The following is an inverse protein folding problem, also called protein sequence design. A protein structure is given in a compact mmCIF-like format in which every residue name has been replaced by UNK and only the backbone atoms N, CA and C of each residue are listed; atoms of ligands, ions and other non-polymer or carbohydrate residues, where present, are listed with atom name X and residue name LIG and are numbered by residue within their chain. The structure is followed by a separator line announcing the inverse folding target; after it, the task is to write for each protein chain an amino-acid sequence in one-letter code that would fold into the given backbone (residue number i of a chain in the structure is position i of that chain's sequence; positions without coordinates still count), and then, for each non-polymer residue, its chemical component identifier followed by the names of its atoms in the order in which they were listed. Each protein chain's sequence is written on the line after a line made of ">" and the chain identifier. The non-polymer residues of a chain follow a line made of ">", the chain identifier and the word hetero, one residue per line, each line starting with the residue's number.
data_IF_979814600021
#
_entry.id   IF_979814600021
#
_cell.length_a   1.000
_cell.length_b   1.000
_cell.length_c   1.000
_cell.angle_alpha   90.00
_cell.angle_beta   90.00
_cell.angle_gamma   90.00
#
_symmetry.space_group_name_H-M   'P 1'
#
loop_
_entity.id
_entity.type
_entity.pdbx_description
1 polymer ?
#
# COMPACT_ATOMS: atom_id res chain seq x y z
N UNK A 1 -23.39 -8.89 -0.58
CA UNK A 1 -22.20 -9.03 1.03
C UNK A 1 -20.53 -9.05 0.46
N UNK A 2 -19.77 -8.16 0.81
CA UNK A 2 -18.41 -8.12 1.13
C UNK A 2 -17.69 -9.01 2.32
N UNK A 3 -16.64 -9.68 1.78
CA UNK A 3 -15.76 -10.06 3.08
C UNK A 3 -14.30 -9.25 2.82
N UNK A 4 -14.33 -8.57 4.23
CA UNK A 4 -12.93 -8.31 4.55
C UNK A 4 -11.70 -9.21 4.20
N UNK A 5 -11.77 -10.44 4.89
CA UNK A 5 -10.73 -11.10 4.55
C UNK A 5 -10.43 -11.52 3.43
N UNK A 6 -11.08 -11.80 2.79
CA UNK A 6 -10.88 -12.43 1.57
C UNK A 6 -11.18 -11.07 0.51
N UNK A 7 -11.52 -10.16 1.02
CA UNK A 7 -11.30 -8.86 -0.24
C UNK A 7 -12.74 -9.76 -1.54
N UNK A 8 -13.65 -10.18 -1.12
CA UNK A 8 -14.60 -10.85 -1.92
C UNK A 8 -15.37 -9.84 -2.15
N UNK A 9 -16.86 -9.41 -3.02
CA UNK A 9 -17.86 -9.29 -3.33
C UNK A 9 -18.90 -10.00 -3.83
N UNK A 10 -19.48 -10.78 -3.11
CA UNK A 10 -20.79 -10.77 -4.04
C UNK A 10 -22.18 -10.62 -3.95
N UNK A 11 -22.73 -10.41 -5.07
CA UNK A 11 -23.90 -10.16 -5.46
C UNK A 11 -24.95 -11.53 -4.96
N UNK A 12 -25.78 -11.03 -3.67
CA UNK A 12 -27.06 -11.85 -3.57
C UNK A 12 -28.29 -10.96 -3.60
N UNK A 13 -29.34 -12.27 -3.65
CA UNK A 13 -30.74 -11.65 -3.95
C UNK A 13 -31.34 -11.63 -2.24
N UNK A 14 -32.60 -10.98 -2.26
CA UNK A 14 -33.01 -10.87 -1.13
C UNK A 14 -33.32 -11.98 -0.49
N UNK A 15 -33.64 -13.08 -0.62
CA UNK A 15 -34.10 -14.38 0.17
C UNK A 15 -32.52 -14.89 1.00
N UNK A 16 -31.62 -14.75 0.35
CA UNK A 16 -30.52 -15.21 0.84
C UNK A 16 -29.80 -13.89 2.10
N UNK A 17 -29.79 -12.92 1.36
CA UNK A 17 -29.72 -11.54 2.34
C UNK A 17 -30.74 -11.90 3.49
N UNK A 18 -32.07 -12.35 3.75
CA UNK A 18 -32.14 -12.28 5.42
C UNK A 18 -32.23 -13.37 5.88
N UNK A 19 -32.29 -14.68 4.97
CA UNK A 19 -31.45 -15.76 5.66
C UNK A 19 -29.99 -15.44 6.34
N UNK A 20 -29.16 -15.24 5.43
CA UNK A 20 -27.83 -14.62 6.34
C UNK A 20 -27.47 -13.65 7.76
N UNK A 21 -28.81 -12.70 7.36
CA UNK A 21 -28.98 -11.61 8.58
C UNK A 21 -29.46 -11.87 10.20
N UNK A 22 -29.72 -13.54 9.73
CA UNK A 22 -30.47 -14.04 11.49
C UNK A 22 -29.20 -14.61 12.14
N UNK A 23 -28.96 -14.14 13.03
CA UNK A 23 -28.13 -15.03 14.23
C UNK A 23 -28.05 -16.58 13.74
N UNK A 24 -27.40 -17.65 13.34
CA UNK A 24 -27.60 -19.15 13.79
C UNK A 24 -28.57 -19.51 12.75
N UNK A 25 -28.67 -18.74 11.79
CA UNK A 25 -29.40 -19.46 10.75
C UNK A 25 -29.02 -21.06 10.40
N UNK A 26 -29.86 -21.46 9.78
CA UNK A 26 -29.57 -23.01 9.41
C UNK A 26 -28.98 -22.83 7.87
N UNK A 27 -27.35 -22.16 7.81
CA UNK A 27 -26.71 -21.91 6.52
C UNK A 27 -26.84 -23.71 5.98
N UNK A 28 -27.10 -24.94 6.39
CA UNK A 28 -26.98 -25.88 6.41
C UNK A 28 -28.07 -26.46 4.90
N UNK A 29 -29.30 -25.88 5.30
CA UNK A 29 -30.38 -25.99 4.62
C UNK A 29 -30.49 -25.22 2.91
N UNK A 30 -29.31 -24.56 2.83
CA UNK A 30 -28.88 -23.38 1.33
C UNK A 30 -28.60 -25.20 0.64
N UNK A 31 -29.10 -24.90 -1.00
CA UNK A 31 -27.81 -25.49 -1.68
C UNK A 31 -26.29 -25.81 -1.85
N UNK A 32 -25.80 -26.93 -1.87
CA UNK A 32 -24.35 -27.25 -1.61
C UNK A 32 -23.92 -26.36 -2.51
N UNK A 33 -24.19 -26.49 -3.80
CA UNK A 33 -23.23 -25.53 -4.86
C UNK A 33 -23.30 -24.21 -4.24
N UNK A 34 -24.66 -22.72 -3.42
CA UNK A 34 -24.60 -21.58 -2.99
C UNK A 34 -23.56 -22.07 -1.44
N UNK A 35 -23.71 -22.85 -1.34
CA UNK A 35 -22.92 -23.44 -0.02
C UNK A 35 -21.46 -23.15 0.19
N UNK A 36 -21.08 -24.26 -0.83
CA UNK A 36 -19.48 -23.64 -1.29
C UNK A 36 -19.27 -23.16 -1.88
N UNK A 37 -19.78 -21.73 -2.67
CA UNK A 37 -19.61 -20.50 -3.13
C UNK A 37 -19.31 -19.94 -1.90
N UNK A 38 -20.17 -19.66 -0.70
CA UNK A 38 -20.10 -18.58 0.41
C UNK A 38 -19.06 -18.95 1.35
N UNK A 39 -18.44 -20.39 1.27
CA UNK A 39 -17.08 -20.28 2.27
C UNK A 39 -15.93 -20.40 0.76
N UNK A 40 -16.20 -20.80 -0.17
CA UNK A 40 -14.63 -20.07 -1.27
C UNK A 40 -14.67 -18.55 -0.60
N UNK A 41 -15.74 -18.07 -0.42
CA UNK A 41 -15.58 -16.46 -0.66
C UNK A 41 -15.56 -15.88 0.84
N UNK A 42 -15.47 -16.74 2.02
CA UNK A 42 -15.82 -16.28 3.61
C UNK A 42 -16.52 -15.58 3.60
N UNK A 43 -18.11 -15.70 3.29
CA UNK A 43 -19.17 -15.27 4.23
C UNK A 43 -19.40 -16.46 4.96
N UNK A 44 -19.45 -17.31 4.67
CA UNK A 44 -19.23 -18.75 5.84
C UNK A 44 -17.95 -18.90 6.35
N UNK A 45 -18.07 -19.47 7.38
CA UNK A 45 -16.60 -19.73 7.99
C UNK A 45 -16.62 -20.56 9.20
N UNK A 46 -15.97 -20.99 9.96
CA UNK A 46 -16.11 -22.04 10.79
C UNK A 46 -15.98 -21.11 12.20
N UNK A 47 -17.12 -21.88 13.13
CA UNK A 47 -17.61 -20.75 14.53
C UNK A 47 -16.62 -20.50 15.19
N UNK A 48 -14.90 -21.54 15.41
CA UNK A 48 -14.26 -21.51 16.16
C UNK A 48 -12.90 -20.72 15.32
N UNK A 49 -13.21 -19.78 14.22
CA UNK A 49 -12.14 -18.92 13.55
C UNK A 49 -12.77 -17.43 14.15
N UNK A 50 -11.46 -16.77 14.91
CA UNK A 50 -11.50 -15.79 15.22
C UNK A 50 -11.08 -14.84 13.86
N UNK A 51 -11.78 -14.16 13.02
CA UNK A 51 -11.36 -13.42 12.25
C UNK A 51 -10.17 -11.87 12.64
N UNK A 52 -11.29 -11.44 13.40
CA UNK A 52 -10.02 -10.47 14.11
C UNK A 52 -8.62 -10.85 14.55
N UNK A 53 -8.55 -11.81 15.01
CA UNK A 53 -6.96 -12.34 15.31
C UNK A 53 -6.13 -12.24 13.84
N UNK A 54 -6.86 -13.07 12.90
CA UNK A 54 -5.77 -13.23 11.58
C UNK A 54 -5.90 -11.77 10.96
N UNK A 55 -6.72 -10.61 10.90
CA UNK A 55 -6.65 -9.43 10.57
C UNK A 55 -5.73 -8.93 11.46
N UNK A 56 -5.50 -9.01 13.26
CA UNK A 56 -4.76 -8.18 13.40
C UNK A 56 -2.85 -8.89 13.54
N UNK A 57 -3.17 -10.25 13.36
CA UNK A 57 -1.81 -10.81 12.71
C UNK A 57 -1.40 -10.24 11.54
N UNK A 58 -1.91 -10.21 10.94
CA UNK A 58 -1.65 -9.73 9.21
C UNK A 58 -1.48 -7.92 9.44
N UNK A 59 -1.84 -7.38 9.83
CA UNK A 59 -0.97 -5.93 10.02
C UNK A 59 0.16 -6.08 10.79
N UNK A 60 0.32 -6.82 12.08
CA UNK A 60 1.86 -7.14 13.00
C UNK A 60 2.82 -7.66 12.13
N UNK A 61 2.29 -8.68 11.36
CA UNK A 61 3.38 -8.84 9.97
C UNK A 61 3.75 -8.06 8.90
N UNK A 62 2.83 -6.93 8.82
CA UNK A 62 2.89 -5.90 8.22
C UNK A 62 4.02 -4.59 8.24
N UNK A 63 3.09 -4.60 9.73
CA UNK A 63 3.81 -3.12 10.25
C UNK A 63 5.21 -3.41 11.22
N UNK A 64 5.63 -4.81 11.51
CA UNK A 64 6.55 -5.02 12.09
C UNK A 64 8.16 -5.62 11.21
N UNK A 65 7.37 -6.16 9.74
CA UNK A 65 8.42 -6.89 8.82
C UNK A 65 9.13 -5.54 8.06
N UNK A 66 10.64 -5.94 8.07
CA UNK A 66 11.70 -4.89 7.19
C UNK A 66 11.90 -5.53 5.99
N UNK A 67 11.44 -6.51 5.37
CA UNK A 67 11.20 -6.42 3.84
C UNK A 67 11.01 -5.40 2.94
N UNK A 68 10.42 -4.48 3.20
CA UNK A 68 10.23 -3.29 2.37
C UNK A 68 10.46 -1.62 3.00
N UNK A 69 10.72 -1.19 2.13
CA UNK A 69 11.40 0.04 2.37
C UNK A 69 10.47 0.93 1.44
N UNK A 70 9.90 2.14 1.60
CA UNK A 70 9.32 3.46 0.99
C UNK A 70 10.25 4.61 1.16
N UNK A 71 10.86 5.08 0.24
CA UNK A 71 11.87 6.84 0.31
C UNK A 71 10.91 7.50 -0.40
N UNK A 72 10.71 8.66 -0.05
CA UNK A 72 9.77 9.88 -0.71
C UNK A 72 10.71 10.90 -0.68
N UNK A 73 11.32 11.64 -1.83
CA UNK A 73 12.70 12.26 -2.39
C UNK A 73 11.60 13.22 -2.96
N UNK A 74 12.16 14.77 -2.43
CA UNK A 74 11.46 16.25 -2.81
C UNK A 74 12.81 16.53 -3.68
N UNK A 75 12.76 16.78 -5.20
CA UNK A 75 13.89 17.04 -5.82
C UNK A 75 14.25 18.46 -5.26
N UNK A 76 12.86 18.99 -5.37
CA UNK A 76 12.71 20.67 -5.62
C UNK A 76 11.58 21.14 -5.09
N UNK A 77 11.15 22.03 -4.30
CA UNK A 77 9.88 22.45 -3.93
C UNK A 77 9.68 24.00 -5.19
N UNK A 78 10.15 24.22 -6.12
CA UNK A 78 9.96 25.19 -7.12
C UNK A 78 9.04 24.50 -8.22
N UNK A 79 7.96 24.63 -8.59
CA UNK A 79 7.13 25.09 -9.60
C UNK A 79 6.68 25.23 -10.34
N UNK A 80 6.80 24.86 -11.71
CA UNK A 80 5.96 25.83 -13.19
C UNK A 80 4.62 26.18 -13.08
N UNK A 81 4.12 25.44 -12.12
CA UNK A 81 2.44 26.13 -11.90
C UNK A 81 2.30 26.09 -10.59
N UNK A 82 1.62 27.30 -10.56
CA UNK A 82 0.77 27.46 -8.85
C UNK A 82 -0.82 27.33 -8.86
N UNK A 83 -0.68 25.68 -8.65
CA UNK A 83 -2.66 25.68 -8.28
C UNK A 83 -2.73 25.85 -7.01
N UNK A 84 -3.98 26.48 -7.18
CA UNK A 84 -4.73 27.20 -6.24
C UNK A 84 -5.23 26.38 -5.10
N UNK A 85 -4.96 25.15 -4.90
CA UNK A 85 -5.43 23.96 -3.99
C UNK A 85 -4.11 23.93 -3.15
N UNK A 86 -2.70 23.94 -3.83
CA UNK A 86 -1.68 23.40 -3.91
C UNK A 86 -1.11 24.32 -2.06
N UNK A 87 -0.57 23.07 -1.30
CA UNK A 87 0.10 23.67 -0.02
C UNK A 87 1.12 23.88 0.54
N UNK A 88 1.69 23.57 -0.76
CA UNK A 88 3.37 23.95 -0.65
C UNK A 88 3.85 25.55 -0.71
N UNK A 89 4.61 25.59 0.08
CA UNK A 89 5.36 27.58 -0.28
C UNK A 89 6.27 27.23 -0.92
N UNK A 90 5.97 27.09 -2.58
CA UNK A 90 6.88 27.34 -3.64
C UNK A 90 7.94 28.30 -3.10
N UNK A 91 9.51 27.71 -3.46
CA UNK A 91 10.44 27.96 -3.54
C UNK A 91 11.51 27.74 -4.30
N UNK A 92 11.94 29.04 -4.57
CA UNK A 92 13.06 28.34 -5.47
C UNK A 92 14.39 27.90 -5.21
N UNK A 93 14.95 26.58 -5.67
CA UNK A 93 15.81 25.52 -5.15
C UNK A 93 16.02 24.13 -5.33
N UNK A 94 16.81 23.71 -5.99
CA UNK A 94 16.50 21.88 -6.11
C UNK A 94 17.58 21.43 -5.31
N UNK A 95 17.75 20.48 -5.25
CA UNK A 95 19.16 19.49 -4.28
C UNK A 95 20.17 19.69 -5.03
N UNK A 96 21.14 20.23 -4.12
CA UNK A 96 22.80 20.17 -4.60
C UNK A 96 23.61 18.81 -5.06
N UNK A 97 24.69 18.88 -5.59
CA UNK A 97 25.10 17.37 -5.93
C UNK A 97 25.59 16.81 -4.73
N UNK A 98 25.69 17.69 -3.66
CA UNK A 98 26.09 16.84 -2.11
C UNK A 98 25.20 16.62 -1.78
N UNK A 99 23.67 17.39 -1.95
CA UNK A 99 22.21 16.69 -1.53
C UNK A 99 22.49 15.11 -2.03
N UNK A 100 22.39 15.14 -3.26
CA UNK A 100 21.96 14.00 -4.42
C UNK A 100 23.28 12.91 -3.51
N UNK A 101 24.55 13.00 -3.44
CA UNK A 101 25.17 12.10 -2.95
C UNK A 101 24.91 11.57 -1.38
N UNK A 102 24.52 12.67 -0.52
CA UNK A 102 23.83 12.56 0.76
C UNK A 102 22.48 11.29 0.68
N UNK A 103 21.69 11.58 -0.26
CA UNK A 103 20.89 10.94 -0.84
C UNK A 103 20.68 9.59 -0.76
N UNK A 104 21.79 8.99 -2.07
CA UNK A 104 22.47 8.18 -2.52
C UNK A 104 23.10 7.05 -1.26
N UNK A 105 23.72 7.66 -0.41
CA UNK A 105 24.51 7.17 0.46
C UNK A 105 23.11 6.65 1.52
N UNK A 106 22.06 6.92 1.94
CA UNK A 106 20.89 6.90 2.28
C UNK A 106 20.30 5.57 2.40
N UNK A 107 19.87 5.54 0.64
CA UNK A 107 19.33 4.82 -0.09
C UNK A 107 20.39 3.22 0.01
N UNK A 108 21.54 3.92 -0.31
CA UNK A 108 22.08 2.50 0.00
C UNK A 108 22.06 1.43 1.55
N UNK A 109 22.61 2.61 2.59
CA UNK A 109 22.14 2.33 3.43
C UNK A 109 20.93 1.98 4.12
N UNK A 110 19.90 2.15 3.18
CA UNK A 110 18.44 1.79 4.10
C UNK A 110 18.73 0.12 3.44
N UNK A 111 18.82 -0.13 2.17
CA UNK A 111 18.46 -1.20 1.14
C UNK A 111 19.40 -2.19 1.66
N UNK A 112 20.98 -1.86 1.97
CA UNK A 112 21.91 -2.90 2.06
C UNK A 112 21.97 -3.21 3.44
N UNK A 113 22.43 -2.56 4.96
CA UNK A 113 22.23 -2.39 6.36
C UNK A 113 21.11 -2.81 6.71
N UNK A 114 19.97 -2.20 6.35
CA UNK A 114 18.32 -3.28 6.29
C UNK A 114 18.28 -4.59 6.14
N UNK A 115 18.54 -4.84 4.93
CA UNK A 115 18.65 -5.78 4.23
C UNK A 115 17.17 -6.73 3.67
N UNK A 116 16.68 -4.93 3.16
CA UNK A 116 15.37 -4.67 2.06
C UNK A 116 15.33 -5.52 0.97
N UNK A 117 14.12 -6.21 1.09
CA UNK A 117 13.88 -7.04 -0.44
C UNK A 117 13.42 -5.94 -1.79
N UNK A 118 12.21 -5.28 -1.00
CA UNK A 118 11.46 -4.57 -1.60
C UNK A 118 11.74 -2.88 -1.19
N UNK A 119 12.17 -2.01 -2.42
CA UNK A 119 12.93 -0.81 -1.91
C UNK A 119 11.67 0.02 -3.37
N UNK A 120 11.02 0.86 -3.08
CA UNK A 120 10.32 1.36 -3.20
C UNK A 120 10.69 2.96 -3.53
N UNK A 121 10.84 4.35 -4.59
CA UNK A 121 11.20 5.25 -4.63
C UNK A 121 10.21 5.91 -5.23
N UNK A 122 9.86 7.17 -4.34
CA UNK A 122 8.69 7.94 -5.05
C UNK A 122 9.58 9.51 -5.23
N UNK A 123 8.70 10.09 -5.88
CA UNK A 123 9.25 11.58 -6.15
C UNK A 123 8.09 12.40 -6.07
N UNK A 124 8.62 13.35 -5.38
CA UNK A 124 7.24 14.84 -4.70
C UNK A 124 8.18 16.02 -4.55
N UNK A 125 7.24 16.96 -4.32
CA UNK A 125 7.62 18.53 -3.72
C UNK A 125 6.86 18.61 -5.04
N UNK A 126 7.47 20.38 -5.10
CA UNK A 126 6.60 20.64 -6.89
C UNK A 126 6.19 20.09 -7.96
N UNK A 127 7.35 20.25 -8.61
CA UNK A 127 7.48 19.98 -10.20
C UNK A 127 8.94 19.05 -9.87
N UNK A 128 8.83 17.92 -9.72
CA UNK A 128 9.87 17.15 -9.58
C UNK A 128 10.98 16.71 -10.99
N UNK A 129 10.25 17.16 -11.74
CA UNK A 129 10.53 16.73 -13.12
C UNK A 129 11.44 17.99 -13.67
N UNK A 130 11.47 18.97 -13.21
CA UNK A 130 11.92 20.60 -13.63
C UNK A 130 13.28 20.48 -12.98
N UNK A 131 14.31 19.40 -12.45
CA UNK A 131 15.88 18.93 -12.59
C UNK A 131 16.01 17.57 -12.61
N UNK A 132 15.05 17.66 -13.69
CA UNK A 132 15.49 15.49 -14.05
C UNK A 132 17.02 15.47 -14.36
N UNK A 133 17.52 16.09 -14.81
CA UNK A 133 18.81 15.78 -15.14
C UNK A 133 20.24 15.77 -14.14
N UNK A 134 19.74 16.95 -13.15
CA UNK A 134 20.86 17.00 -11.68
C UNK A 134 20.39 16.01 -10.52
N UNK A 135 18.85 15.87 -10.58
CA UNK A 135 18.61 15.11 -9.37
C UNK A 135 17.82 14.02 -9.32
N UNK A 136 17.01 13.86 -10.34
CA UNK A 136 15.99 12.50 -10.34
C UNK A 136 16.98 11.38 -11.04
N UNK A 137 17.16 11.62 -12.39
CA UNK A 137 18.05 10.81 -13.03
C UNK A 137 19.25 9.84 -12.50
N UNK A 138 19.79 10.80 -12.02
CA UNK A 138 21.51 9.94 -11.56
C UNK A 138 20.70 9.03 -9.96
N UNK A 139 19.63 9.93 -9.44
CA UNK A 139 19.61 9.21 -8.11
C UNK A 139 18.58 8.08 -8.68
N UNK A 140 17.82 8.33 -9.50
CA UNK A 140 17.26 6.85 -9.92
C UNK A 140 18.14 5.40 -10.69
N UNK A 141 19.21 6.28 -11.16
CA UNK A 141 20.14 5.38 -12.20
C UNK A 141 20.80 4.27 -11.27
N UNK A 142 21.61 5.23 -10.40
CA UNK A 142 22.45 4.86 -9.00
C UNK A 142 21.60 3.77 -8.43
N UNK A 143 20.36 4.30 -7.26
CA UNK A 143 19.55 3.31 -6.49
C UNK A 143 18.91 2.22 -7.22
N UNK A 144 18.85 1.70 -8.74
CA UNK A 144 18.60 0.88 -9.85
C UNK A 144 19.84 -0.28 -9.36
N UNK A 145 21.00 0.46 -9.36
CA UNK A 145 22.71 -0.67 -9.28
C UNK A 145 23.04 -1.32 -8.12
N UNK A 146 22.00 -0.75 -6.72
CA UNK A 146 22.47 -0.68 -5.73
C UNK A 146 21.26 -2.27 -5.30
#
# INVERSE_FOLDING_TARGET
>A
VYNQLRSSLLEIDEELFRRLSVPDSEVDTLDEEILEELHANGVVCDTNLNEENIILANCNIRRFSNDMARVTILPTLDCNFHCWYCYENHHDGFMTSEDVAKVLEFCRKTIIDGKIKHFQLDWFGGEPLMYFQEVVYPISKKVQEI
#
